data_IF_190092053625
#
_entry.id   IF_190092053625
#
_cell.length_a   1.000
_cell.length_b   1.000
_cell.length_c   1.000
_cell.angle_alpha   90.00
_cell.angle_beta   90.00
_cell.angle_gamma   90.00
#
_symmetry.space_group_name_H-M   'P 1'
#
loop_
_entity.id
_entity.type
_entity.pdbx_description
1 polymer ?
#
# COMPACT_ATOMS: atom_id res chain seq x y z
N UNK A 1 2.23 29.01 4.69
CA UNK A 1 1.09 28.54 3.62
C UNK A 1 2.18 27.64 2.60
N UNK A 2 0.91 26.46 2.55
CA UNK A 2 1.90 25.34 1.14
C UNK A 2 1.60 25.95 -0.51
N UNK A 3 2.75 26.35 -0.89
CA UNK A 3 2.51 27.02 -2.39
C UNK A 3 2.31 26.08 -3.28
N UNK A 4 1.09 26.03 -3.74
CA UNK A 4 0.23 25.26 -4.84
C UNK A 4 0.62 25.70 -6.34
N UNK A 5 1.01 25.22 -6.87
CA UNK A 5 1.60 24.73 -8.25
C UNK A 5 0.85 25.13 -8.70
N UNK A 6 0.93 26.28 -10.02
CA UNK A 6 -0.25 26.42 -11.19
C UNK A 6 0.26 25.23 -12.21
N UNK A 7 -0.29 25.06 -13.08
CA UNK A 7 -0.44 24.03 -13.87
C UNK A 7 1.04 23.96 -14.90
N UNK A 8 1.89 25.15 -14.95
CA UNK A 8 3.33 25.49 -15.66
C UNK A 8 4.29 24.78 -14.91
N UNK A 9 4.27 25.72 -13.08
CA UNK A 9 5.11 24.89 -12.56
C UNK A 9 4.96 23.76 -12.12
N UNK A 10 3.51 23.14 -12.15
CA UNK A 10 3.84 21.46 -11.53
C UNK A 10 4.19 20.89 -12.71
N UNK A 11 4.55 20.70 -13.96
CA UNK A 11 4.48 20.51 -15.06
C UNK A 11 6.21 20.62 -15.05
N UNK A 12 6.59 21.36 -14.61
CA UNK A 12 8.27 21.54 -14.45
C UNK A 12 8.75 21.23 -13.30
N UNK A 13 7.78 21.01 -12.27
CA UNK A 13 8.29 19.84 -11.48
C UNK A 13 8.19 18.71 -11.33
N UNK A 14 7.50 17.93 -12.49
CA UNK A 14 7.11 16.31 -13.18
C UNK A 14 8.26 16.33 -13.66
N UNK A 15 8.84 17.47 -14.68
CA UNK A 15 9.49 17.77 -16.05
C UNK A 15 11.01 17.18 -15.03
N UNK A 16 11.38 17.55 -14.51
CA UNK A 16 12.45 17.72 -13.39
C UNK A 16 13.05 16.50 -12.71
N UNK A 17 11.54 15.58 -12.14
CA UNK A 17 11.10 14.83 -11.07
C UNK A 17 11.43 13.35 -11.81
N UNK A 18 10.82 13.24 -13.18
CA UNK A 18 11.15 12.38 -14.34
C UNK A 18 11.18 12.69 -15.62
N UNK A 19 12.23 13.23 -15.72
CA UNK A 19 13.22 13.75 -17.14
C UNK A 19 12.70 13.09 -18.31
N UNK A 20 13.03 11.81 -18.27
CA UNK A 20 12.55 10.38 -19.41
C UNK A 20 11.18 10.59 -20.17
N UNK A 21 10.62 11.13 -18.90
CA UNK A 21 9.16 11.15 -19.06
C UNK A 21 8.87 12.18 -20.56
N UNK A 22 9.44 13.04 -21.06
CA UNK A 22 9.03 14.58 -21.35
C UNK A 22 9.64 15.68 -20.77
N UNK A 23 9.17 16.58 -21.58
CA UNK A 23 9.30 18.04 -21.34
C UNK A 23 8.43 18.76 -20.66
N UNK A 24 8.99 19.80 -19.93
CA UNK A 24 7.83 20.92 -19.58
C UNK A 24 5.86 21.08 -20.46
N UNK A 25 6.29 20.95 -21.70
CA UNK A 25 5.21 20.82 -22.44
C UNK A 25 4.34 19.85 -22.74
N UNK A 26 5.05 18.61 -22.67
CA UNK A 26 4.36 17.31 -22.79
C UNK A 26 3.72 17.30 -20.99
N UNK A 27 4.32 17.29 -20.14
CA UNK A 27 3.77 17.69 -18.75
C UNK A 27 2.71 18.44 -18.67
N UNK A 28 2.60 19.58 -19.23
CA UNK A 28 1.32 20.37 -19.29
C UNK A 28 -0.10 19.93 -19.75
N UNK A 29 0.41 19.24 -21.13
CA UNK A 29 -0.79 18.77 -21.76
C UNK A 29 -1.33 17.79 -20.72
N UNK A 30 -0.46 17.14 -20.81
CA UNK A 30 -0.85 15.69 -19.51
C UNK A 30 -1.84 16.18 -18.27
N UNK A 31 -1.51 17.59 -17.60
CA UNK A 31 -2.09 17.91 -16.56
C UNK A 31 -3.62 18.32 -17.10
N UNK A 32 -3.76 19.37 -18.14
CA UNK A 32 -4.89 19.52 -19.03
C UNK A 32 -5.93 18.15 -19.16
N UNK A 33 -5.33 16.67 -19.38
CA UNK A 33 -5.71 16.05 -19.87
C UNK A 33 -6.22 14.86 -18.33
N UNK A 34 -5.39 15.48 -17.21
CA UNK A 34 -5.55 14.68 -15.96
C UNK A 34 -7.35 15.24 -15.30
N UNK A 35 -6.73 16.67 -15.40
CA UNK A 35 -8.18 17.22 -15.26
C UNK A 35 -9.61 16.79 -15.69
N UNK A 36 -9.74 16.38 -17.11
CA UNK A 36 -10.61 15.87 -17.96
C UNK A 36 -11.49 15.02 -16.96
N UNK A 37 -12.69 14.82 -17.07
CA UNK A 37 -13.79 14.23 -16.24
C UNK A 37 -14.07 12.58 -17.33
N UNK A 38 -14.17 13.12 -18.63
CA UNK A 38 -14.09 11.73 -19.89
C UNK A 38 -13.09 11.05 -20.01
N UNK A 39 -12.03 10.87 -18.99
CA UNK A 39 -10.64 10.18 -19.01
C UNK A 39 -10.50 9.58 -18.07
N UNK A 40 -9.80 8.37 -18.49
CA UNK A 40 -9.58 7.30 -16.60
C UNK A 40 -7.81 6.97 -16.43
N UNK A 41 -6.99 7.73 -16.35
CA UNK A 41 -5.91 7.85 -16.06
C UNK A 41 -5.82 6.44 -14.85
N UNK A 42 -4.63 5.92 -14.81
CA UNK A 42 -4.42 4.81 -14.02
C UNK A 42 -3.71 5.60 -12.53
N UNK A 43 -3.45 6.50 -11.99
CA UNK A 43 -3.25 7.43 -11.38
C UNK A 43 -3.39 8.78 -11.51
N UNK A 44 -4.41 9.19 -11.16
CA UNK A 44 -4.71 10.40 -11.34
C UNK A 44 -4.38 11.99 -9.88
N UNK A 45 -3.40 12.03 -10.26
CA UNK A 45 -3.46 13.44 -9.52
C UNK A 45 -3.89 14.50 -8.89
N UNK A 46 -4.65 14.70 -7.64
CA UNK A 46 -5.61 15.47 -7.05
C UNK A 46 -4.83 17.16 -7.61
N UNK A 47 -5.94 17.79 -7.60
CA UNK A 47 -5.79 18.96 -7.81
C UNK A 47 -7.52 19.84 -7.44
N UNK A 48 -6.94 21.47 -6.75
CA UNK A 48 -8.13 22.07 -6.40
C UNK A 48 -7.85 23.10 -7.34
N UNK A 49 -9.41 23.43 -7.84
CA UNK A 49 -9.47 25.08 -8.51
C UNK A 49 -10.05 25.97 -7.63
N UNK A 50 -9.26 27.14 -8.48
CA UNK A 50 -9.52 28.73 -7.92
C UNK A 50 -9.91 29.32 -9.01
N UNK A 51 -10.79 29.64 -9.37
CA UNK A 51 -11.59 30.03 -10.53
C UNK A 51 -11.60 29.54 -11.65
N UNK A 52 -10.70 29.95 -12.65
CA UNK A 52 -10.50 29.21 -14.05
C UNK A 52 -8.76 28.24 -13.34
N UNK A 53 -8.78 28.54 -12.52
CA UNK A 53 -7.01 28.11 -12.33
C UNK A 53 -7.16 26.74 -11.57
N UNK A 54 -6.10 26.09 -12.49
CA UNK A 54 -5.97 24.60 -11.51
C UNK A 54 -4.62 24.55 -10.71
N UNK A 55 -4.64 24.00 -9.60
CA UNK A 55 -3.46 23.92 -8.82
C UNK A 55 -3.30 22.94 -8.17
N UNK A 56 -2.12 22.27 -8.06
CA UNK A 56 -1.44 21.06 -7.34
C UNK A 56 -0.77 20.95 -6.60
N UNK A 57 -0.73 20.40 -5.45
CA UNK A 57 0.50 20.25 -4.07
C UNK A 57 1.54 20.03 -4.79
N UNK A 58 2.83 20.57 -4.10
CA UNK A 58 3.81 19.53 -4.48
C UNK A 58 3.99 18.54 -3.87
N UNK A 59 3.46 17.90 -2.26
CA UNK A 59 3.10 16.61 -1.72
C UNK A 59 1.95 15.57 -2.55
N UNK A 60 1.42 16.04 -3.41
CA UNK A 60 0.63 15.36 -4.02
C UNK A 60 1.36 15.19 -5.83
N UNK A 61 2.13 15.88 -6.19
CA UNK A 61 2.85 16.07 -7.27
C UNK A 61 4.73 15.10 -7.18
N UNK A 62 4.94 15.05 -5.88
CA UNK A 62 6.04 14.24 -5.18
C UNK A 62 5.49 12.67 -5.27
N UNK A 63 4.13 12.45 -4.54
CA UNK A 63 3.10 11.06 -4.73
C UNK A 63 3.62 10.31 -5.95
N UNK A 64 2.64 11.31 -7.11
CA UNK A 64 2.45 11.08 -8.51
C UNK A 64 4.14 10.39 -8.99
N UNK A 65 5.36 11.12 -8.85
CA UNK A 65 6.37 11.39 -9.03
C UNK A 65 7.00 9.35 -8.36
N UNK A 66 6.70 9.22 -7.08
CA UNK A 66 7.21 7.89 -6.40
C UNK A 66 6.01 6.88 -7.31
N UNK A 67 5.16 7.05 -7.42
CA UNK A 67 4.28 6.55 -8.59
C UNK A 67 4.83 5.93 -9.47
N UNK A 68 4.88 6.77 -10.49
CA UNK A 68 5.53 6.72 -11.67
C UNK A 68 7.07 6.23 -12.20
N UNK A 69 8.10 6.85 -11.10
CA UNK A 69 8.99 5.66 -10.80
C UNK A 69 8.86 4.30 -10.42
N UNK A 70 8.43 3.57 -9.07
CA UNK A 70 7.80 2.54 -8.80
C UNK A 70 7.09 1.59 -10.44
N UNK A 71 6.30 2.53 -11.12
CA UNK A 71 5.84 1.58 -12.46
C UNK A 71 6.91 1.69 -13.40
N UNK A 72 7.94 2.29 -13.62
CA UNK A 72 8.89 2.56 -14.17
C UNK A 72 10.00 1.59 -14.40
N UNK A 73 10.00 1.55 -12.83
CA UNK A 73 11.26 -0.10 -12.28
C UNK A 73 10.22 -1.72 -12.93
N UNK A 74 9.52 -1.79 -13.22
CA UNK A 74 8.32 -2.62 -13.64
C UNK A 74 7.46 -3.24 -12.68
N UNK A 75 7.26 -2.03 -11.68
CA UNK A 75 6.09 -2.72 -10.78
C UNK A 75 4.76 -2.38 -11.37
N UNK A 76 4.47 -2.52 -12.83
CA UNK A 76 3.36 -3.28 -13.26
C UNK A 76 3.85 -4.17 -14.75
N UNK A 77 3.61 -5.65 -14.26
CA UNK A 77 3.63 -6.39 -13.54
C UNK A 77 3.89 -6.74 -12.56
N UNK A 78 3.77 -6.93 -11.46
CA UNK A 78 4.37 -7.45 -9.84
C UNK A 78 3.86 -9.39 -10.12
N UNK A 79 5.32 -9.87 -10.22
CA UNK A 79 5.31 -11.19 -10.38
C UNK A 79 6.46 -11.40 -9.19
N UNK A 80 6.03 -11.94 -8.22
CA UNK A 80 7.20 -12.70 -6.96
C UNK A 80 6.87 -12.45 -5.97
N UNK A 81 7.68 -12.55 -4.84
CA UNK A 81 7.64 -12.36 -3.56
C UNK A 81 7.56 -10.56 -2.98
N UNK A 82 7.58 -9.45 -3.99
CA UNK A 82 7.49 -8.27 -3.61
C UNK A 82 5.74 -7.62 -3.80
N UNK A 83 5.05 -8.66 -5.06
CA UNK A 83 3.77 -8.66 -4.94
C UNK A 83 3.38 -9.00 -3.98
N UNK A 84 3.39 -9.98 -3.28
CA UNK A 84 3.08 -10.91 -2.14
C UNK A 84 3.31 -10.02 -1.07
N UNK A 85 4.12 -9.38 -0.75
CA UNK A 85 4.76 -8.51 0.26
C UNK A 85 3.68 -7.18 0.33
N UNK A 86 3.29 -6.52 -1.03
CA UNK A 86 2.38 -6.02 -0.92
C UNK A 86 0.87 -6.05 -0.64
N UNK A 87 0.26 -7.37 -1.29
CA UNK A 87 -0.97 -7.98 -1.18
C UNK A 87 -1.02 -8.36 0.22
N UNK A 88 -0.21 -8.87 0.91
CA UNK A 88 -0.08 -9.30 2.57
C UNK A 88 -0.28 -8.11 3.13
N UNK A 89 -0.01 -7.11 2.96
CA UNK A 89 -0.47 -5.42 3.71
C UNK A 89 -1.65 -5.10 3.69
N UNK A 90 -2.36 -5.62 2.49
CA UNK A 90 -3.48 -5.36 2.20
C UNK A 90 -3.90 -3.74 1.67
N UNK A 91 -2.66 -3.02 0.79
CA UNK A 91 -2.72 -2.09 0.29
C UNK A 91 -3.73 -1.90 -1.04
N UNK A 92 -4.93 -0.91 -0.44
CA UNK A 92 -6.25 -0.93 -1.57
C UNK A 92 -7.31 -1.85 -1.24
N UNK A 93 -7.17 -2.90 -0.27
CA UNK A 93 -8.68 -3.53 0.08
C UNK A 93 -8.94 -3.09 1.23
N UNK A 94 -9.82 -3.02 2.23
CA UNK A 94 -10.45 -2.97 3.10
C UNK A 94 -9.64 -3.99 4.15
N UNK A 95 -10.02 -2.80 5.44
CA UNK A 95 -9.10 -3.48 6.68
C UNK A 95 -7.45 -3.41 6.50
N UNK A 96 -6.56 -3.15 4.95
CA UNK A 96 -5.31 -3.13 4.87
C UNK A 96 -5.10 -1.66 4.97
N UNK A 97 -3.49 -1.53 5.48
CA UNK A 97 -3.23 -0.31 5.39
C UNK A 97 -1.41 -0.04 5.62
N UNK A 98 -1.16 0.77 5.50
CA UNK A 98 0.53 1.01 5.62
C UNK A 98 1.56 0.43 6.31
N UNK A 99 0.74 0.21 7.49
CA UNK A 99 0.76 -0.68 8.82
C UNK A 99 0.51 -2.17 8.86
N UNK A 100 0.11 -2.72 7.44
CA UNK A 100 -0.60 -4.01 7.69
C UNK A 100 -2.11 -4.29 7.72
N UNK A 101 -2.41 -5.37 7.46
CA UNK A 101 -4.14 -5.71 7.55
C UNK A 101 -4.52 -5.87 8.85
N UNK A 102 -5.63 -5.91 9.68
CA UNK A 102 -5.75 -6.02 10.54
C UNK A 102 -6.41 -7.14 10.61
N UNK A 103 -5.76 -8.14 11.70
CA UNK A 103 -5.93 -9.55 11.97
C UNK A 103 -7.03 -9.51 12.97
N UNK A 104 -7.97 -10.73 11.83
CA UNK A 104 -9.36 -10.72 12.67
C UNK A 104 -9.48 -12.78 12.71
N UNK A 105 -9.65 -13.04 13.97
CA UNK A 105 -9.17 -14.77 13.87
C UNK A 105 -10.09 -15.31 13.89
N UNK A 106 -10.67 -16.02 12.77
CA UNK A 106 -12.15 -16.42 13.11
C UNK A 106 -12.10 -17.97 13.83
N UNK A 107 -10.49 -18.69 14.06
CA UNK A 107 -10.68 -20.02 15.40
C UNK A 107 -9.26 -20.13 15.47
N UNK A 108 -9.02 -21.00 16.72
CA UNK A 108 -7.84 -21.24 16.85
C UNK A 108 -7.64 -22.84 18.32
N UNK A 109 -7.37 -23.74 17.02
CA UNK A 109 -7.86 -24.95 18.00
C UNK A 109 -6.99 -25.89 17.82
N UNK A 110 -6.73 -27.09 18.41
CA UNK A 110 -5.94 -28.68 18.45
C UNK A 110 -6.54 -29.14 17.86
N UNK A 111 -5.84 -29.81 16.41
CA UNK A 111 -6.25 -31.04 16.11
C UNK A 111 -4.81 -32.32 15.61
N UNK A 112 -5.42 -33.29 15.13
CA UNK A 112 -5.11 -34.25 15.17
C UNK A 112 -4.17 -35.08 13.56
N UNK A 113 -3.42 -34.97 13.02
CA UNK A 113 -3.23 -35.25 11.75
C UNK A 113 -4.25 -36.69 11.98
N UNK A 114 -4.82 -37.09 11.04
CA UNK A 114 -5.10 -38.71 10.61
C UNK A 114 -4.28 -39.25 10.08
N UNK A 115 -3.47 -39.07 8.99
CA UNK A 115 -2.13 -39.82 8.66
C UNK A 115 -1.36 -40.64 9.52
N UNK A 116 -0.55 -39.17 10.34
CA UNK A 116 0.41 -39.04 11.11
C UNK A 116 0.38 -39.48 12.62
N UNK A 117 -0.76 -39.34 12.91
CA UNK A 117 -1.26 -39.00 14.18
C UNK A 117 -0.76 -38.19 15.36
N UNK A 118 0.21 -37.10 14.53
CA UNK A 118 0.32 -36.30 15.16
C UNK A 118 -0.42 -35.09 15.84
N UNK A 119 -0.29 -34.63 17.04
CA UNK A 119 -1.06 -33.08 17.25
C UNK A 119 -0.42 -31.71 16.60
N UNK A 120 -1.03 -30.64 16.08
CA UNK A 120 -0.75 -29.21 15.83
C UNK A 120 -2.06 -28.33 16.05
N UNK A 121 -1.51 -27.89 16.12
CA UNK A 121 -2.66 -26.66 16.06
C UNK A 121 -2.95 -25.35 15.25
N UNK A 122 -4.30 -25.87 14.68
CA UNK A 122 -4.93 -24.92 13.81
C UNK A 122 -5.68 -23.71 13.98
N UNK A 123 -5.12 -22.47 13.09
CA UNK A 123 -5.12 -20.72 12.99
C UNK A 123 -6.10 -20.63 11.88
N UNK A 124 -7.08 -19.85 12.23
CA UNK A 124 -7.79 -19.44 11.16
C UNK A 124 -7.90 -18.01 10.63
N UNK A 125 -7.57 -17.54 9.46
CA UNK A 125 -7.68 -16.12 9.52
C UNK A 125 -9.19 -15.25 8.90
N UNK A 126 -9.74 -15.24 9.43
CA UNK A 126 -11.11 -14.54 8.50
C UNK A 126 -10.85 -13.06 7.02
N UNK A 127 -9.81 -12.89 6.94
CA UNK A 127 -10.18 -11.41 6.16
C UNK A 127 -8.31 -11.21 5.94
N UNK A 128 -7.71 -11.84 5.08
CA UNK A 128 -8.32 -12.81 3.55
C UNK A 128 -8.74 -14.32 4.81
N UNK A 129 -9.38 -15.12 3.90
CA UNK A 129 -9.50 -16.43 4.34
C UNK A 129 -8.22 -17.29 4.05
N UNK A 130 -7.67 -17.58 5.25
CA UNK A 130 -6.49 -18.02 5.32
C UNK A 130 -6.58 -19.33 6.81
N UNK A 131 -6.25 -20.03 6.67
CA UNK A 131 -6.11 -21.82 7.42
C UNK A 131 -4.25 -21.89 6.98
N UNK A 132 -3.75 -22.04 8.53
CA UNK A 132 -2.75 -22.02 8.85
C UNK A 132 -2.76 -23.68 9.77
N UNK A 133 -1.51 -24.34 9.35
CA UNK A 133 -1.11 -25.54 10.30
C UNK A 133 -0.17 -25.29 11.04
N UNK A 134 -0.09 -24.94 12.22
CA UNK A 134 1.18 -24.84 13.20
C UNK A 134 1.44 -26.29 14.08
N UNK A 135 2.56 -26.87 13.70
CA UNK A 135 3.49 -27.57 14.95
C UNK A 135 3.38 -26.85 16.33
N UNK A 136 3.45 -27.97 16.77
CA UNK A 136 3.02 -27.58 18.87
C UNK A 136 4.33 -25.89 19.14
N UNK A 137 5.39 -26.82 18.52
CA UNK A 137 6.60 -25.29 18.88
C UNK A 137 6.64 -24.21 18.25
N UNK A 138 5.83 -24.66 16.86
CA UNK A 138 5.29 -22.89 16.41
C UNK A 138 4.38 -22.17 16.71
N UNK A 139 3.52 -23.42 17.31
CA UNK A 139 2.77 -22.30 18.28
C UNK A 139 2.77 -21.81 19.25
N UNK A 140 3.63 -22.33 20.53
CA UNK A 140 4.26 -21.61 21.27
C UNK A 140 5.15 -20.63 21.07
N UNK A 141 6.05 -21.06 19.97
CA UNK A 141 7.28 -20.00 19.99
C UNK A 141 6.56 -18.47 19.37
N UNK A 142 5.35 -18.68 18.70
CA UNK A 142 4.24 -17.59 18.18
C UNK A 142 3.31 -16.67 19.30
N UNK A 143 3.33 -17.70 20.17
CA UNK A 143 2.18 -16.66 21.21
C UNK A 143 3.24 -16.28 22.22
N UNK A 144 4.68 -17.00 21.96
CA UNK A 144 5.42 -16.39 23.41
C UNK A 144 6.04 -14.36 22.90
N UNK A 145 6.13 -14.63 21.48
CA UNK A 145 6.68 -13.31 20.97
C UNK A 145 5.33 -12.49 20.69
N UNK A 146 4.02 -12.82 20.97
CA UNK A 146 2.76 -12.24 20.74
C UNK A 146 2.46 -11.23 21.92
N UNK A 147 2.62 -12.04 23.11
CA UNK A 147 2.47 -11.60 24.00
C UNK A 147 4.02 -10.78 24.96
N UNK A 148 5.54 -11.08 24.73
CA UNK A 148 5.99 -10.12 24.52
C UNK A 148 6.10 -8.77 23.87
N UNK A 149 5.62 -8.21 22.79
CA UNK A 149 5.43 -7.30 22.07
C UNK A 149 3.96 -6.06 22.83
N UNK A 150 3.24 -7.29 23.12
CA UNK A 150 1.93 -6.66 23.54
C UNK A 150 2.32 -5.98 25.31
N UNK A 151 3.19 -6.85 25.50
CA UNK A 151 3.65 -6.32 27.06
C UNK A 151 4.16 -4.86 26.65
N UNK A 152 5.18 -4.95 25.94
CA UNK A 152 5.68 -3.42 25.65
C UNK A 152 5.34 -2.58 25.53
N UNK A 153 4.23 -2.75 24.42
CA UNK A 153 3.50 -1.96 23.81
C UNK A 153 2.44 -1.33 25.36
N UNK A 154 2.32 -1.96 26.29
CA UNK A 154 0.78 -1.53 27.16
C UNK A 154 2.44 -0.96 28.30
N UNK A 155 3.75 -1.09 27.97
CA UNK A 155 3.97 0.02 29.38
C UNK A 155 4.59 1.26 28.19
N UNK A 156 4.50 1.25 27.40
CA UNK A 156 4.54 2.58 26.85
C UNK A 156 3.28 3.20 26.68
N UNK A 157 1.85 3.35 26.48
CA UNK A 157 1.44 3.08 26.17
C UNK A 157 0.63 4.01 28.01
N UNK A 158 0.99 3.60 28.73
CA UNK A 158 1.11 4.23 30.26
C UNK A 158 1.44 5.70 30.42
#
# INVERSE_FOLDING_TARGET
>A
MSDLYNTQAAAEFLSRALPDDGDSAYWSGFLINNRRTDRSPIHRIPFSRVGKAALYSPEDLARYVEFEKARRLGTVKLTGRAAEALQAFGIGESGGSSTGRRLEIADVSLQIDEATREPFVRLVISEPMLVYRLELSQAQSLSERLLEAAKIGKRLAK
#
